data_IF_587202717249
#
_entry.id   IF_587202717249
#
_cell.length_a   1.000
_cell.length_b   1.000
_cell.length_c   1.000
_cell.angle_alpha   90.00
_cell.angle_beta   90.00
_cell.angle_gamma   90.00
#
_symmetry.space_group_name_H-M   'P 1'
#
loop_
_entity.id
_entity.type
_entity.pdbx_description
1 polymer ?
#
# COMPACT_ATOMS: atom_id res chain seq x y z
N UNK A 1 17.93 50.10 -17.06
CA UNK A 1 18.83 49.84 -18.19
C UNK A 1 18.31 48.72 -18.87
N UNK A 2 17.51 49.65 -20.45
CA UNK A 2 16.70 48.96 -21.03
C UNK A 2 17.63 47.90 -21.96
N UNK A 3 17.07 46.76 -22.95
CA UNK A 3 17.29 45.65 -24.13
C UNK A 3 18.51 46.94 -25.00
N UNK A 4 17.81 47.91 -25.04
CA UNK A 4 19.12 48.94 -26.14
C UNK A 4 20.06 49.44 -25.58
N UNK A 5 20.30 49.80 -24.07
CA UNK A 5 21.30 50.01 -23.63
C UNK A 5 22.43 48.88 -23.55
N UNK A 6 21.99 47.76 -22.99
CA UNK A 6 22.61 46.55 -23.27
C UNK A 6 23.14 46.55 -24.69
N UNK A 7 22.50 46.65 -25.95
CA UNK A 7 22.79 46.49 -27.04
C UNK A 7 23.60 47.30 -27.63
N UNK A 8 23.54 48.44 -27.26
CA UNK A 8 24.79 49.33 -27.31
C UNK A 8 26.12 49.39 -26.74
N UNK A 9 25.54 48.71 -25.47
CA UNK A 9 26.91 48.59 -25.09
C UNK A 9 27.93 47.62 -25.64
N UNK A 10 27.27 46.53 -25.75
CA UNK A 10 27.78 45.60 -26.71
C UNK A 10 28.26 45.81 -27.54
N UNK A 11 27.32 46.48 -28.61
CA UNK A 11 28.58 47.08 -30.07
C UNK A 11 29.55 47.71 -29.91
N UNK A 12 29.78 48.55 -28.97
CA UNK A 12 30.36 49.46 -28.63
C UNK A 12 31.77 48.86 -28.28
N UNK A 13 31.90 47.57 -26.92
CA UNK A 13 32.58 46.13 -27.00
C UNK A 13 33.04 45.78 -28.27
N UNK A 14 32.60 45.58 -29.13
CA UNK A 14 33.22 44.38 -30.04
C UNK A 14 33.65 45.51 -31.33
N UNK A 15 33.14 46.55 -31.81
CA UNK A 15 33.38 48.12 -32.59
C UNK A 15 34.99 47.57 -32.37
N UNK A 16 35.83 47.68 -31.98
CA UNK A 16 37.51 47.84 -31.87
C UNK A 16 37.84 45.97 -31.83
N UNK A 17 37.41 45.60 -32.25
CA UNK A 17 37.83 44.12 -32.13
C UNK A 17 38.47 43.88 -33.67
N UNK A 18 39.32 42.74 -33.81
CA UNK A 18 40.00 42.51 -35.01
C UNK A 18 38.60 41.36 -35.94
N UNK A 19 38.93 40.69 -36.89
CA UNK A 19 37.65 39.78 -37.54
C UNK A 19 37.92 38.55 -36.83
N UNK A 20 39.47 38.25 -36.52
CA UNK A 20 39.68 36.80 -36.38
C UNK A 20 39.68 36.74 -34.49
N UNK A 21 39.33 37.93 -33.79
CA UNK A 21 39.12 37.96 -32.81
C UNK A 21 37.55 38.10 -31.99
N UNK A 22 36.81 38.40 -33.49
CA UNK A 22 35.37 38.50 -33.09
C UNK A 22 34.73 37.43 -34.40
N UNK A 23 35.35 36.13 -34.86
CA UNK A 23 35.48 35.01 -34.99
C UNK A 23 35.56 34.07 -33.91
N UNK A 24 36.26 34.14 -33.27
CA UNK A 24 36.71 33.83 -31.49
C UNK A 24 35.58 33.79 -30.68
N UNK A 25 35.11 35.08 -30.93
CA UNK A 25 34.13 35.87 -29.59
C UNK A 25 32.61 34.46 -30.13
N UNK A 26 32.39 34.83 -31.35
CA UNK A 26 31.30 34.08 -32.03
C UNK A 26 31.24 32.60 -31.14
N UNK A 27 32.27 32.02 -31.50
CA UNK A 27 32.88 30.69 -30.93
C UNK A 27 32.65 30.46 -30.08
N UNK A 28 32.91 31.27 -29.01
CA UNK A 28 32.86 31.33 -27.33
C UNK A 28 31.29 31.08 -26.97
N UNK A 29 30.90 32.19 -27.59
CA UNK A 29 29.00 32.20 -27.33
C UNK A 29 28.40 31.04 -28.20
N UNK A 30 28.69 30.56 -29.42
CA UNK A 30 28.18 29.40 -29.36
C UNK A 30 28.15 28.18 -28.10
N UNK A 31 29.43 28.25 -28.31
CA UNK A 31 29.76 26.96 -26.75
C UNK A 31 29.24 27.35 -25.47
N UNK A 32 29.24 28.01 -25.25
CA UNK A 32 28.42 29.29 -23.89
C UNK A 32 26.92 28.92 -23.85
N UNK A 33 26.38 29.35 -25.17
CA UNK A 33 24.90 29.08 -25.13
C UNK A 33 24.86 27.25 -25.54
N UNK A 34 25.36 26.75 -25.86
CA UNK A 34 25.51 24.80 -25.68
C UNK A 34 25.33 24.79 -24.46
N UNK A 35 26.57 24.82 -23.61
CA UNK A 35 26.77 24.81 -22.28
C UNK A 35 25.17 24.96 -21.40
N UNK A 36 24.42 26.28 -21.81
CA UNK A 36 23.70 27.07 -20.49
C UNK A 36 22.68 25.96 -20.72
N UNK A 37 21.86 25.63 -22.29
CA UNK A 37 21.49 24.89 -22.90
C UNK A 37 21.41 23.33 -22.24
N UNK A 38 22.14 22.75 -22.23
CA UNK A 38 22.29 21.28 -21.44
C UNK A 38 22.51 21.28 -19.89
N UNK A 39 22.73 22.71 -19.00
CA UNK A 39 22.68 22.88 -17.59
C UNK A 39 20.61 22.90 -17.58
N UNK A 40 20.24 23.89 -18.17
CA UNK A 40 18.96 24.07 -17.94
C UNK A 40 18.25 22.86 -18.84
N UNK A 41 18.65 21.80 -19.40
CA UNK A 41 17.95 20.07 -19.48
C UNK A 41 18.37 19.25 -18.78
N UNK A 42 19.33 19.35 -18.24
CA UNK A 42 19.57 18.81 -16.98
C UNK A 42 18.72 19.04 -15.69
N UNK A 43 18.75 20.49 -15.72
CA UNK A 43 18.30 21.12 -14.04
C UNK A 43 16.67 20.88 -14.66
N UNK A 44 16.16 20.65 -15.55
CA UNK A 44 15.01 20.01 -15.93
C UNK A 44 14.57 18.89 -15.69
N UNK A 45 15.29 17.70 -16.23
CA UNK A 45 15.15 16.46 -15.69
C UNK A 45 15.81 15.85 -14.61
N UNK A 46 16.43 16.48 -13.85
CA UNK A 46 16.79 16.76 -12.19
C UNK A 46 15.15 16.81 -11.55
N UNK A 47 14.55 17.91 -11.78
CA UNK A 47 13.58 18.31 -11.56
C UNK A 47 12.42 17.44 -11.55
N UNK A 48 12.44 17.07 -12.69
CA UNK A 48 11.53 15.42 -12.99
C UNK A 48 11.56 14.66 -12.15
N UNK A 49 12.78 13.65 -12.69
CA UNK A 49 13.33 12.88 -11.57
C UNK A 49 13.10 12.74 -9.94
N UNK A 50 13.45 13.96 -9.28
CA UNK A 50 12.84 14.00 -7.88
C UNK A 50 11.17 14.49 -7.57
N UNK A 51 10.52 14.68 -8.38
CA UNK A 51 9.29 14.44 -8.50
C UNK A 51 8.83 13.46 -8.67
N UNK A 52 8.87 12.69 -9.36
CA UNK A 52 9.25 10.88 -9.95
C UNK A 52 9.05 10.13 -8.84
N UNK A 53 10.63 10.22 -8.39
CA UNK A 53 11.10 9.48 -7.44
C UNK A 53 10.23 8.76 -5.77
N UNK A 54 9.45 9.88 -5.48
CA UNK A 54 8.74 9.33 -4.46
C UNK A 54 7.25 8.85 -4.71
N UNK A 55 7.11 9.34 -5.91
CA UNK A 55 5.48 7.90 -6.53
C UNK A 55 6.11 6.96 -6.54
N UNK A 56 6.77 6.04 -6.89
CA UNK A 56 7.90 5.43 -7.52
C UNK A 56 7.76 4.68 -6.43
N UNK A 57 8.36 5.19 -5.02
CA UNK A 57 8.51 4.65 -4.11
C UNK A 57 7.51 4.36 -3.05
N UNK A 58 6.43 5.19 -2.88
CA UNK A 58 5.13 4.79 -2.41
C UNK A 58 4.14 3.86 -2.91
N UNK A 59 4.62 3.11 -3.91
CA UNK A 59 3.28 1.97 -4.23
C UNK A 59 3.41 0.75 -3.45
N UNK A 60 1.90 1.19 -2.48
CA UNK A 60 1.39 0.42 -2.09
C UNK A 60 1.62 -0.88 -1.86
N UNK A 61 2.06 -1.71 -1.15
CA UNK A 61 2.12 -2.64 -1.51
C UNK A 61 0.66 -3.69 -1.64
N UNK A 62 0.87 -4.55 -2.34
CA UNK A 62 -0.79 -4.76 -2.29
C UNK A 62 -1.36 -5.41 -0.69
N UNK A 63 -2.54 -5.47 -0.56
CA UNK A 63 -2.84 -5.73 0.95
C UNK A 63 -3.81 -7.57 0.34
N UNK A 64 -3.69 -8.38 1.13
CA UNK A 64 -3.85 -9.89 0.82
C UNK A 64 -4.70 -10.23 1.92
N UNK A 65 -5.78 -11.33 2.26
CA UNK A 65 -6.45 -11.84 3.05
C UNK A 65 -5.15 -12.76 3.81
N UNK A 66 -5.41 -12.80 5.42
CA UNK A 66 -4.75 -13.81 5.94
C UNK A 66 -4.45 -14.82 5.63
N UNK A 67 -5.16 -15.61 5.24
CA UNK A 67 -5.20 -17.15 4.64
C UNK A 67 -4.64 -17.04 3.61
N UNK A 68 -4.57 -16.09 2.09
CA UNK A 68 -3.66 -15.99 1.11
C UNK A 68 -2.23 -15.85 1.89
N UNK A 69 -2.32 -14.79 2.97
CA UNK A 69 -1.04 -14.96 2.97
C UNK A 69 0.06 -15.86 3.66
N UNK A 70 -0.95 -16.76 4.51
CA UNK A 70 -0.50 -17.96 5.10
C UNK A 70 -0.63 -18.81 3.95
N UNK A 71 -0.90 -18.88 3.48
CA UNK A 71 -0.57 -19.92 1.98
C UNK A 71 0.88 -19.46 1.20
N UNK A 72 0.92 -18.17 0.73
CA UNK A 72 2.02 -17.58 0.28
C UNK A 72 3.24 -17.79 0.88
N UNK A 73 3.57 -17.91 2.21
CA UNK A 73 4.33 -17.74 3.31
C UNK A 73 4.59 -19.00 3.67
N UNK A 74 3.65 -20.34 3.66
CA UNK A 74 3.79 -21.42 4.27
C UNK A 74 3.74 -22.62 2.60
N UNK A 75 3.29 -22.54 2.10
CA UNK A 75 2.72 -24.05 0.95
C UNK A 75 3.69 -23.68 -0.49
N UNK A 76 4.24 -22.29 -0.39
CA UNK A 76 4.72 -22.33 -1.64
C UNK A 76 6.61 -21.67 -1.51
N UNK A 77 7.06 -22.04 -2.22
CA UNK A 77 8.21 -22.00 -2.13
C UNK A 77 8.80 -20.59 -2.83
N UNK A 78 9.21 -20.03 -2.05
CA UNK A 78 9.45 -18.46 -2.54
C UNK A 78 10.96 -18.34 -3.68
N UNK A 79 11.40 -19.48 -3.38
CA UNK A 79 12.61 -19.30 -4.67
C UNK A 79 11.45 -19.36 -6.04
N UNK A 80 10.76 -20.58 -6.24
CA UNK A 80 10.29 -19.69 -7.47
C UNK A 80 9.23 -18.70 -7.84
N UNK A 81 9.83 -18.48 -9.51
CA UNK A 81 9.17 -17.49 -10.70
C UNK A 81 7.95 -18.25 -10.54
N UNK A 82 6.76 -16.50 -10.84
CA UNK A 82 5.37 -17.04 -11.09
C UNK A 82 5.46 -18.24 -12.03
N UNK A 83 5.91 -17.96 -13.12
CA UNK A 83 6.06 -19.12 -14.37
C UNK A 83 6.27 -20.79 -13.79
N UNK A 84 7.08 -21.08 -12.84
CA UNK A 84 6.93 -22.52 -11.81
C UNK A 84 5.76 -22.44 -11.27
N UNK A 85 5.14 -21.20 -10.80
CA UNK A 85 4.02 -21.40 -9.80
C UNK A 85 2.83 -22.34 -10.66
N UNK A 86 2.91 -21.23 -11.78
CA UNK A 86 1.52 -21.61 -12.59
C UNK A 86 1.74 -23.41 -12.57
N UNK A 87 3.25 -23.87 -13.08
CA UNK A 87 3.12 -25.59 -13.39
C UNK A 87 3.03 -26.31 -12.37
N UNK A 88 2.35 -25.71 -10.77
CA UNK A 88 2.16 -26.42 -9.76
C UNK A 88 1.05 -27.60 -9.98
N UNK A 89 0.77 -28.50 -9.53
CA UNK A 89 -0.24 -29.41 -9.82
C UNK A 89 -1.56 -28.78 -9.27
N UNK A 90 -1.64 -27.70 -8.31
CA UNK A 90 -2.46 -27.00 -7.30
C UNK A 90 -3.46 -26.45 -8.22
N UNK A 91 -2.76 -25.56 -9.32
CA UNK A 91 -3.68 -24.82 -10.63
C UNK A 91 -3.84 -25.55 -11.41
N UNK A 92 -3.82 -27.10 -11.75
CA UNK A 92 -4.24 -27.22 -13.07
C UNK A 92 -5.19 -28.80 -12.21
N UNK A 93 -5.52 -28.89 -10.98
CA UNK A 93 -6.42 -29.56 -10.12
C UNK A 93 -7.71 -29.58 -10.24
N UNK A 94 -8.79 -29.95 -10.85
CA UNK A 94 -10.14 -29.47 -10.83
C UNK A 94 -10.85 -29.44 -9.64
N UNK A 95 -11.53 -28.45 -8.85
CA UNK A 95 -11.93 -27.66 -7.76
C UNK A 95 -12.65 -29.03 -6.60
N UNK A 96 -13.30 -30.39 -7.41
CA UNK A 96 -13.31 -31.34 -6.87
C UNK A 96 -12.19 -31.84 -6.21
N UNK A 97 -11.30 -31.76 -6.67
CA UNK A 97 -10.62 -32.41 -5.74
C UNK A 97 -9.63 -31.75 -5.27
N UNK A 98 -9.61 -30.56 -4.71
CA UNK A 98 -8.67 -30.01 -3.79
C UNK A 98 -9.57 -29.76 -2.05
N UNK A 99 -8.15 -29.92 -1.55
CA UNK A 99 -8.84 -29.66 -0.17
C UNK A 99 -9.55 -28.53 0.37
N UNK A 100 -10.29 -28.42 1.16
CA UNK A 100 -11.30 -27.01 1.15
C UNK A 100 -10.34 -25.92 1.45
N UNK A 101 -9.14 -25.58 2.27
CA UNK A 101 -8.00 -25.11 2.27
C UNK A 101 -7.27 -24.58 0.75
N UNK A 102 -7.51 -25.42 0.08
CA UNK A 102 -6.86 -25.23 -1.24
C UNK A 102 -7.83 -24.72 -2.08
N UNK A 103 -9.04 -24.90 -2.04
CA UNK A 103 -10.48 -24.73 -2.91
C UNK A 103 -10.32 -23.39 -2.60
N UNK A 104 -10.72 -22.68 -1.19
CA UNK A 104 -10.74 -21.14 -1.12
C UNK A 104 -9.30 -20.45 -1.60
N UNK A 105 -8.23 -20.95 -1.34
CA UNK A 105 -7.12 -20.30 -1.84
C UNK A 105 -7.56 -20.09 -3.68
N UNK A 106 -7.51 -21.09 -4.54
CA UNK A 106 -7.29 -21.63 -5.75
C UNK A 106 -8.70 -20.51 -5.98
N UNK A 107 -10.13 -20.92 -5.79
CA UNK A 107 -11.48 -19.46 -6.04
C UNK A 107 -10.79 -18.26 -5.52
N UNK A 108 -10.20 -17.34 -4.43
CA UNK A 108 -9.81 -16.40 -4.47
C UNK A 108 -8.88 -16.07 -5.33
N UNK A 109 -7.81 -16.69 -5.98
CA UNK A 109 -6.87 -16.29 -6.74
C UNK A 109 -7.42 -16.35 -8.16
N UNK A 110 -7.84 -17.34 -8.79
CA UNK A 110 -8.86 -16.84 -9.72
C UNK A 110 -9.27 -15.77 -9.92
N UNK A 111 -10.23 -15.03 -8.93
CA UNK A 111 -10.59 -13.98 -9.25
C UNK A 111 -9.82 -12.71 -8.59
N UNK A 112 -8.50 -12.84 -8.10
CA UNK A 112 -7.89 -12.17 -7.73
C UNK A 112 -6.08 -11.92 -8.78
N UNK A 113 -6.33 -12.92 -9.47
CA UNK A 113 -4.77 -13.04 -10.46
C UNK A 113 -3.97 -11.99 -10.35
N UNK A 114 -4.49 -10.93 -10.68
CA UNK A 114 -3.39 -9.62 -10.43
C UNK A 114 -2.78 -9.33 -9.28
N UNK A 115 -3.55 -9.12 -8.54
CA UNK A 115 -3.45 -8.87 -6.71
C UNK A 115 -2.44 -9.66 -6.36
N UNK A 116 -2.36 -11.34 -6.73
CA UNK A 116 -1.58 -12.20 -6.71
C UNK A 116 -0.23 -12.24 -6.97
N UNK A 117 -0.08 -12.08 -8.25
CA UNK A 117 1.39 -11.62 -8.87
C UNK A 117 1.69 -10.75 -8.41
N UNK A 118 1.21 -9.45 -8.51
CA UNK A 118 1.75 -8.06 -7.30
C UNK A 118 2.25 -8.52 -6.19
N UNK A 119 1.57 -9.33 -5.16
CA UNK A 119 1.92 -9.78 -4.25
C UNK A 119 3.14 -10.88 -4.00
N UNK A 120 3.33 -11.66 -4.87
CA UNK A 120 4.03 -12.26 -4.94
C UNK A 120 5.50 -12.04 -5.49
N UNK A 121 5.49 -10.68 -6.65
CA UNK A 121 6.89 -10.56 -7.06
C UNK A 121 7.39 -9.23 -6.07
N UNK A 122 6.15 -8.47 -5.94
CA UNK A 122 6.44 -6.64 -4.83
C UNK A 122 6.42 -7.22 -3.36
N UNK A 123 6.07 -8.57 -2.94
CA UNK A 123 5.56 -8.41 -1.20
C UNK A 123 4.40 -7.89 -1.31
N UNK A 124 3.67 -7.85 0.11
CA UNK A 124 2.15 -7.34 0.62
C UNK A 124 1.88 -7.44 1.87
N UNK A 125 0.75 -6.87 1.90
CA UNK A 125 0.84 -6.59 3.62
C UNK A 125 -0.87 -7.40 4.05
N UNK A 126 -0.49 -7.94 5.00
CA UNK A 126 -2.03 -9.06 5.47
C UNK A 126 -3.14 -7.82 5.58
N UNK A 127 -4.35 -7.85 5.12
CA UNK A 127 -5.62 -7.50 5.38
C UNK A 127 -5.08 -7.21 7.04
N UNK A 128 -6.08 -6.67 7.75
CA UNK A 128 -5.91 -6.32 9.28
C UNK A 128 -7.61 -6.40 8.90
N UNK A 129 -8.57 -7.26 9.48
CA UNK A 129 -9.69 -7.70 9.79
C UNK A 129 -10.65 -6.53 10.58
N UNK A 130 -11.44 -5.69 10.33
CA UNK A 130 -12.38 -5.28 11.21
C UNK A 130 -12.99 -6.18 12.09
N UNK A 131 -12.65 -5.91 13.50
CA UNK A 131 -12.63 -6.12 14.56
C UNK A 131 -13.94 -5.67 15.66
N UNK A 132 -14.59 -6.31 15.97
CA UNK A 132 -16.00 -6.15 16.54
C UNK A 132 -15.76 -6.44 18.15
N UNK A 133 -16.28 -5.47 19.18
CA UNK A 133 -16.83 -6.04 20.34
C UNK A 133 -18.59 -6.69 20.18
N UNK A 134 -18.73 -7.78 20.74
CA UNK A 134 -20.23 -8.05 21.22
C UNK A 134 -20.89 -7.69 22.44
N UNK A 135 -21.30 -6.56 22.27
CA UNK A 135 -22.34 -6.31 23.86
C UNK A 135 -23.57 -6.95 23.86
N UNK A 136 -23.59 -7.89 24.58
CA UNK A 136 -24.97 -8.39 25.22
C UNK A 136 -26.44 -7.42 25.44
N UNK A 137 -27.39 -7.57 24.84
CA UNK A 137 -28.25 -6.42 24.68
C UNK A 137 -29.43 -6.78 26.12
N UNK A 138 -29.62 -7.75 26.22
CA UNK A 138 -30.61 -7.68 27.43
C UNK A 138 -30.15 -7.83 28.66
N UNK A 139 -28.85 -8.51 28.97
CA UNK A 139 -27.61 -7.94 30.38
C UNK A 139 -27.62 -6.76 30.58
N UNK A 140 -27.06 -6.40 29.31
CA UNK A 140 -26.28 -4.70 29.49
C UNK A 140 -27.71 -4.00 29.75
N UNK A 141 -28.49 -3.94 29.33
CA UNK A 141 -30.14 -3.34 29.36
C UNK A 141 -30.65 -3.63 30.88
N UNK A 142 -29.99 -4.84 31.62
CA UNK A 142 -31.14 -4.77 33.04
C UNK A 142 -29.90 -4.45 33.95
N UNK A 143 -28.53 -4.57 33.93
CA UNK A 143 -27.62 -4.02 34.72
C UNK A 143 -27.44 -2.80 34.73
N UNK A 144 -27.70 -1.55 35.92
CA UNK A 144 -27.25 -0.37 35.84
C UNK A 144 -26.10 0.18 35.73
N UNK A 145 -25.42 -0.73 36.24
CA UNK A 145 -23.62 -0.36 36.85
C UNK A 145 -22.51 -0.62 35.46
N UNK A 146 -23.08 -1.80 34.87
CA UNK A 146 -21.97 -2.49 33.43
C UNK A 146 -22.23 -2.72 32.61
N UNK A 147 -22.00 -2.73 31.50
CA UNK A 147 -22.21 -3.35 30.27
C UNK A 147 -21.13 -5.16 29.99
N UNK A 148 -22.80 -5.73 29.41
CA UNK A 148 -21.88 -7.02 29.73
C UNK A 148 -21.46 -7.76 28.31
N UNK A 149 -19.88 -7.28 28.09
CA UNK A 149 -19.27 -7.74 26.74
C UNK A 149 -19.07 -9.56 26.64
N UNK A 150 -18.88 -10.23 25.65
CA UNK A 150 -18.47 -11.45 25.27
C UNK A 150 -17.07 -11.25 25.20
N UNK A 151 -16.23 -12.07 25.90
CA UNK A 151 -14.43 -12.67 25.57
C UNK A 151 -14.38 -13.85 25.69
N UNK A 152 -13.35 -14.22 24.81
CA UNK A 152 -12.48 -15.28 25.14
C UNK A 152 -11.38 -15.62 25.91
N UNK A 153 -11.48 -14.87 26.74
CA UNK A 153 -10.62 -15.05 28.15
C UNK A 153 -10.13 -17.00 28.74
N UNK A 154 -8.83 -17.33 28.71
CA UNK A 154 -8.83 -18.33 29.16
C UNK A 154 -9.49 -19.61 28.57
N UNK A 155 -9.48 -19.38 26.75
CA UNK A 155 -10.06 -20.59 26.02
C UNK A 155 -11.10 -20.97 26.54
N UNK A 156 -12.31 -20.13 27.11
CA UNK A 156 -13.69 -19.81 27.76
C UNK A 156 -14.34 -18.88 26.56
N UNK A 157 -15.25 -18.94 26.22
CA UNK A 157 -16.66 -18.28 25.57
C UNK A 157 -17.27 -17.51 26.79
N UNK A 158 -17.33 -16.13 27.51
CA UNK A 158 -18.00 -16.30 28.09
C UNK A 158 -18.22 -14.72 28.26
N UNK A 159 -19.34 -13.98 28.85
CA UNK A 159 -19.61 -12.63 29.43
C UNK A 159 -18.58 -11.63 30.99
N UNK A 160 -18.44 -11.00 30.53
CA UNK A 160 -17.67 -9.85 31.43
C UNK A 160 -18.10 -8.85 31.56
N UNK A 161 -17.85 -8.39 32.50
CA UNK A 161 -18.93 -6.89 33.02
C UNK A 161 -17.84 -6.03 32.25
N UNK A 162 -18.03 -4.35 32.11
CA UNK A 162 -17.52 -3.28 31.69
C UNK A 162 -17.75 -1.96 32.30
N UNK A 163 -17.40 -1.75 32.43
CA UNK A 163 -18.34 -0.19 32.97
C UNK A 163 -18.74 0.48 32.00
N UNK A 164 -20.30 0.53 32.59
CA UNK A 164 -21.28 1.33 31.81
C UNK A 164 -20.95 2.04 31.10
N UNK A 165 -21.62 2.20 29.69
CA UNK A 165 -20.91 2.72 28.51
C UNK A 165 -19.43 3.00 28.00
N UNK A 166 -18.31 2.22 28.82
CA UNK A 166 -17.56 1.74 28.12
C UNK A 166 -17.24 0.76 27.44
N UNK A 167 -15.69 0.77 26.33
CA UNK A 167 -15.91 0.18 26.01
C UNK A 167 -14.78 -1.04 26.43
N UNK A 168 -14.63 -1.98 26.13
CA UNK A 168 -13.36 -3.13 27.03
C UNK A 168 -12.00 -2.62 26.01
N UNK A 169 -11.18 -2.48 26.83
CA UNK A 169 -9.78 -2.71 26.28
C UNK A 169 -8.71 -3.75 26.07
N UNK A 170 -9.74 -4.86 26.26
CA UNK A 170 -8.37 -6.06 25.73
C UNK A 170 -8.80 -6.75 24.63
N UNK A 171 -7.49 -7.46 23.57
CA UNK A 171 -7.64 -8.41 22.84
C UNK A 171 -8.95 -9.48 22.80
N UNK A 172 -8.70 -9.89 23.89
CA UNK A 172 -9.87 -11.09 24.33
C UNK A 172 -11.22 -10.49 24.34
N UNK A 173 -11.98 -9.36 24.17
CA UNK A 173 -13.19 -8.84 23.87
C UNK A 173 -13.12 -8.51 21.82
N UNK A 174 -12.62 -8.67 21.16
CA UNK A 174 -12.26 -8.73 19.91
C UNK A 174 -12.59 -9.41 19.19
N UNK A 175 -13.44 -9.49 18.38
CA UNK A 175 -13.87 -10.57 17.00
C UNK A 175 -13.77 -10.25 15.82
N UNK A 176 -13.37 -11.14 15.21
CA UNK A 176 -13.96 -10.66 13.15
C UNK A 176 -14.49 -11.34 13.16
N UNK A 177 -15.52 -10.69 12.00
CA UNK A 177 -16.61 -11.13 11.43
C UNK A 177 -17.01 -12.68 11.28
N UNK A 178 -15.75 -13.50 10.56
CA UNK A 178 -15.95 -14.64 10.20
C UNK A 178 -15.95 -15.70 11.62
N UNK A 179 -15.63 -14.75 12.91
CA UNK A 179 -15.69 -15.43 13.90
C UNK A 179 -17.06 -15.10 14.47
N UNK A 180 -18.00 -14.13 13.90
CA UNK A 180 -18.88 -13.69 14.72
C UNK A 180 -20.39 -14.75 14.20
N UNK A 181 -19.82 -14.54 12.40
CA UNK A 181 -20.58 -15.35 11.47
C UNK A 181 -21.01 -17.19 11.82
N UNK A 182 -19.70 -17.57 12.45
CA UNK A 182 -19.50 -18.88 13.01
C UNK A 182 -20.40 -19.27 14.16
N UNK A 183 -20.86 -17.96 15.15
CA UNK A 183 -21.36 -18.04 16.14
C UNK A 183 -22.79 -17.50 16.25
N UNK A 184 -23.58 -17.91 16.69
CA UNK A 184 -25.24 -18.03 16.79
C UNK A 184 -25.36 -16.61 17.46
N UNK A 185 -24.94 -15.01 17.05
CA UNK A 185 -24.75 -13.80 17.87
C UNK A 185 -26.14 -13.25 18.16
N UNK A 186 -27.33 -13.86 17.64
CA UNK A 186 -28.72 -12.83 18.02
C UNK A 186 -28.64 -12.04 19.07
N UNK A 187 -28.47 -12.66 20.28
CA UNK A 187 -28.59 -11.90 21.05
C UNK A 187 -27.45 -10.22 21.49
N UNK A 188 -26.83 -10.31 20.69
CA UNK A 188 -25.62 -9.55 20.74
C UNK A 188 -25.39 -8.07 19.64
N UNK A 189 -25.36 -7.42 19.68
CA UNK A 189 -25.07 -5.74 19.90
C UNK A 189 -23.50 -5.56 19.11
N UNK A 190 -23.26 -5.45 17.64
CA UNK A 190 -21.81 -5.94 17.17
C UNK A 190 -21.50 -4.21 17.22
N UNK A 191 -20.20 -4.11 17.80
CA UNK A 191 -19.78 -2.61 17.77
C UNK A 191 -18.41 -2.55 17.10
N UNK A 192 -17.99 -2.12 15.93
CA UNK A 192 -16.73 -1.56 15.48
C UNK A 192 -15.87 -1.11 16.46
N UNK A 193 -14.47 -1.78 16.34
CA UNK A 193 -13.17 -1.53 17.09
C UNK A 193 -12.96 -0.31 16.27
N UNK A 194 -13.11 1.55 16.76
CA UNK A 194 -11.99 2.04 16.06
C UNK A 194 -10.67 1.98 16.04
N UNK A 195 -10.11 2.40 14.60
CA UNK A 195 -8.30 2.62 14.86
C UNK A 195 -7.85 3.78 15.53
#
# INVERSE_FOLDING_TARGET
MTKQDYIDKITKNLEHLTKDELKDVSILTTAQYGVRLKVAEKEYIEKEISNLTPQLQQQALPVVPEDIAKFINTKLDKSKNLQDLYDEPLFHTGENYLADDEYDFIHWFNENTTLFEKAWTNGFTVEKPQLFYLKHIDMSKNDEQVDWYMSKAHRRVGHNACEKRKLPIYDSFKYTQQEIDSMQTGSYEQIEVGE
#
